data_IF_364858247487
#
_entry.id   IF_364858247487
#
_cell.length_a   1.000
_cell.length_b   1.000
_cell.length_c   1.000
_cell.angle_alpha   90.00
_cell.angle_beta   90.00
_cell.angle_gamma   90.00
#
_symmetry.space_group_name_H-M   'P 1'
#
loop_
_entity.id
_entity.type
_entity.pdbx_description
1 polymer ?
#
# COMPACT_ATOMS: atom_id res chain seq x y z
N UNK A 1 5.23 5.76 4.59
CA UNK A 1 4.47 5.26 3.47
C UNK A 1 4.24 3.71 2.92
N UNK A 2 5.42 3.40 2.37
CA UNK A 2 6.05 2.38 1.54
C UNK A 2 5.56 1.19 2.71
N UNK A 3 5.82 1.36 3.79
CA UNK A 3 5.27 0.20 4.95
C UNK A 3 3.45 -0.08 4.47
N UNK A 4 2.83 1.06 4.61
CA UNK A 4 1.59 1.13 4.68
C UNK A 4 0.77 0.69 3.00
N UNK A 5 1.80 1.00 1.97
CA UNK A 5 1.54 0.79 0.36
C UNK A 5 1.13 -0.99 0.69
N UNK A 6 2.38 -1.63 1.01
CA UNK A 6 3.03 -2.67 1.11
C UNK A 6 1.83 -3.55 1.88
N UNK A 7 1.33 -3.29 2.91
CA UNK A 7 0.56 -4.20 4.37
C UNK A 7 -1.11 -3.78 3.65
N UNK A 8 -1.31 -2.75 2.94
CA UNK A 8 -2.50 -2.51 3.15
C UNK A 8 -2.81 -2.50 1.24
N UNK A 9 -1.70 -3.25 0.63
CA UNK A 9 -1.79 -3.38 -1.11
C UNK A 9 -2.46 -2.04 -1.73
N UNK A 10 -1.89 -0.70 -1.19
CA UNK A 10 -2.37 0.39 -2.39
C UNK A 10 -1.85 0.50 -3.69
N UNK A 11 -3.19 0.95 -3.99
CA UNK A 11 -2.32 1.76 -5.43
C UNK A 11 -2.08 3.20 -5.55
N UNK A 12 -0.87 3.24 -6.05
CA UNK A 12 0.02 4.54 -6.17
C UNK A 12 -0.84 6.04 -6.02
N UNK A 13 -2.08 5.59 -6.81
CA UNK A 13 -3.41 6.97 -6.34
C UNK A 13 -4.25 6.91 -5.31
N UNK A 14 -4.10 5.91 -4.50
CA UNK A 14 -4.86 5.80 -3.23
C UNK A 14 -4.08 6.23 -1.98
N UNK A 15 -3.21 6.85 -2.54
CA UNK A 15 -2.15 7.29 -1.70
C UNK A 15 -1.46 8.88 -2.67
N UNK A 16 -1.43 9.03 -3.26
CA UNK A 16 -0.65 10.23 -3.78
C UNK A 16 -1.79 10.91 -5.00
N UNK A 17 -1.79 12.41 -5.06
CA UNK A 17 -2.26 13.04 -5.89
C UNK A 17 -1.39 12.88 -7.56
N UNK A 18 -2.42 13.40 -8.27
CA UNK A 18 -2.11 13.57 -10.11
C UNK A 18 -2.51 14.76 -10.41
N UNK A 19 -2.06 15.71 -10.89
CA UNK A 19 -2.34 17.00 -11.09
C UNK A 19 -3.60 17.52 -10.44
N UNK A 20 -3.26 17.68 -8.88
CA UNK A 20 -4.70 17.70 -8.08
C UNK A 20 -5.78 17.02 -8.01
N UNK A 21 -5.77 16.07 -8.39
CA UNK A 21 -7.16 14.89 -8.43
C UNK A 21 -6.46 14.18 -7.34
N UNK A 22 -7.44 14.10 -6.93
CA UNK A 22 -8.01 13.85 -5.73
C UNK A 22 -8.76 11.95 -5.36
N UNK A 23 -9.11 11.77 -6.67
CA UNK A 23 -9.76 10.53 -6.76
C UNK A 23 -8.89 9.37 -6.15
N UNK A 24 -10.17 8.77 -5.25
CA UNK A 24 -9.71 7.43 -4.73
C UNK A 24 -8.62 7.62 -2.95
N UNK A 25 -8.01 8.70 -3.15
CA UNK A 25 -6.79 9.07 -2.00
C UNK A 25 -7.71 8.94 -0.68
N UNK A 26 -6.83 7.81 -0.08
CA UNK A 26 -7.55 8.39 1.05
C UNK A 26 -7.00 9.17 2.04
N UNK A 27 -8.43 9.72 2.59
CA UNK A 27 -8.38 10.78 4.00
C UNK A 27 -7.79 10.31 5.06
N UNK A 28 -7.51 11.07 5.81
CA UNK A 28 -7.26 11.09 7.45
C UNK A 28 -8.72 10.36 8.29
N UNK A 29 -9.71 10.76 7.95
CA UNK A 29 -10.51 9.94 8.49
C UNK A 29 -10.65 8.90 8.50
N UNK A 30 -10.39 8.07 7.12
CA UNK A 30 -11.02 6.73 6.40
C UNK A 30 -9.76 5.83 7.46
N UNK A 31 -8.31 6.10 8.01
CA UNK A 31 -7.28 5.15 8.41
C UNK A 31 -7.69 5.69 10.03
N UNK A 32 -7.68 4.41 10.80
CA UNK A 32 -7.79 4.47 12.00
C UNK A 32 -6.78 3.52 12.74
N UNK A 33 -5.80 3.93 13.98
CA UNK A 33 -4.88 3.49 14.40
C UNK A 33 -5.32 2.69 15.86
N UNK A 34 -5.86 1.54 16.12
CA UNK A 34 -5.87 1.22 17.55
C UNK A 34 -4.54 0.54 17.77
N UNK A 35 -4.67 0.07 19.04
CA UNK A 35 -3.63 -0.37 20.13
C UNK A 35 -2.80 -1.73 18.84
N UNK A 36 -3.75 -2.95 18.85
CA UNK A 36 -2.99 -3.56 17.90
C UNK A 36 -3.40 -3.37 17.00
N UNK A 37 -4.19 -3.22 16.15
CA UNK A 37 -4.58 -3.27 14.32
C UNK A 37 -5.13 -1.81 13.66
N UNK A 38 -4.27 -1.12 12.27
CA UNK A 38 -4.59 -0.29 11.82
C UNK A 38 -6.06 -0.86 10.72
N UNK A 39 -7.27 -0.26 11.29
CA UNK A 39 -8.42 -0.16 10.11
C UNK A 39 -8.16 1.08 9.18
N UNK A 40 -8.15 0.75 7.77
CA UNK A 40 -9.03 1.55 6.47
C UNK A 40 -10.05 0.97 5.73
N UNK A 41 -11.23 2.60 5.62
CA UNK A 41 -12.17 2.50 5.22
C UNK A 41 -11.86 3.13 3.87
N UNK A 42 -11.98 2.03 2.39
CA UNK A 42 -11.81 2.40 1.44
C UNK A 42 -13.30 2.39 0.82
N UNK A 43 -14.18 3.86 0.71
CA UNK A 43 -14.97 4.26 0.63
C UNK A 43 -15.57 4.76 -0.90
N UNK A 44 -14.16 4.38 -1.77
CA UNK A 44 -13.83 4.48 -3.04
C UNK A 44 -12.94 4.60 -3.52
N UNK A 45 -12.87 3.43 -4.44
CA UNK A 45 -11.59 2.74 -5.35
C UNK A 45 -11.50 2.80 -7.06
N UNK A 46 -10.83 2.16 -7.84
CA UNK A 46 -10.95 1.87 -9.09
C UNK A 46 -11.39 0.77 -8.99
N UNK A 47 -12.05 0.47 -9.76
CA UNK A 47 -13.68 -0.24 -9.99
C UNK A 47 -14.28 -0.81 -8.72
N UNK A 48 -14.48 0.16 -7.89
CA UNK A 48 -15.31 0.09 -6.36
C UNK A 48 -17.15 0.06 -7.39
N UNK A 49 -17.65 0.14 -7.97
CA UNK A 49 -18.55 0.61 -8.89
C UNK A 49 -19.83 1.11 -7.73
N UNK A 50 -19.09 1.51 -6.72
CA UNK A 50 -19.81 1.85 -5.03
C UNK A 50 -19.70 0.89 -4.35
N UNK A 51 -18.93 -0.22 -4.13
CA UNK A 51 -19.12 -0.90 -2.90
C UNK A 51 -17.92 -0.08 -1.76
N UNK A 52 -17.87 -0.37 -1.09
CA UNK A 52 -17.13 0.13 0.02
C UNK A 52 -15.97 -1.23 0.43
N UNK A 53 -15.05 -0.89 0.81
CA UNK A 53 -14.24 -1.91 1.76
C UNK A 53 -13.39 -1.36 2.79
N UNK A 54 -13.60 -2.86 3.73
CA UNK A 54 -12.74 -3.08 5.20
C UNK A 54 -11.48 -3.76 5.12
N UNK A 55 -10.46 -3.10 5.32
CA UNK A 55 -9.31 -3.61 5.62
C UNK A 55 -8.93 -3.40 7.43
N UNK A 56 -8.63 -4.71 7.64
CA UNK A 56 -7.91 -4.57 8.83
C UNK A 56 -6.01 -5.30 8.70
N UNK A 57 -5.44 -4.30 9.57
CA UNK A 57 -3.82 -4.74 9.52
C UNK A 57 -3.47 -5.08 10.81
N UNK A 58 -3.11 -6.43 11.37
CA UNK A 58 -2.99 -6.46 12.47
C UNK A 58 -1.14 -5.88 12.67
N UNK A 59 -0.86 -5.30 13.82
CA UNK A 59 0.61 -5.38 14.38
C UNK A 59 1.33 -5.88 13.87
N UNK A 60 2.81 -5.89 13.44
CA UNK A 60 3.70 -6.28 13.06
C UNK A 60 4.66 -6.88 14.61
N UNK A 61 5.23 -7.98 14.70
CA UNK A 61 5.75 -7.98 15.94
C UNK A 61 7.49 -7.49 15.89
N UNK A 62 7.62 -7.05 14.34
CA UNK A 62 8.89 -6.42 13.63
C UNK A 62 8.15 -4.98 13.86
N UNK A 63 8.85 -3.78 14.13
CA UNK A 63 8.38 -2.49 14.56
C UNK A 63 8.74 -1.98 13.15
N UNK A 64 10.08 -1.98 12.74
CA UNK A 64 10.86 -1.56 11.32
C UNK A 64 10.05 -1.83 10.68
N UNK A 65 9.45 -3.12 10.22
CA UNK A 65 8.33 -2.98 9.18
C UNK A 65 6.90 -3.24 9.49
N UNK A 66 6.21 -2.48 10.72
CA UNK A 66 4.68 -2.63 10.89
C UNK A 66 4.47 -1.60 10.68
N UNK A 67 3.28 -1.38 9.24
CA UNK A 67 2.40 -0.61 8.81
C UNK A 67 2.11 0.27 10.25
N UNK A 68 1.45 -0.53 11.52
CA UNK A 68 0.70 0.47 12.39
C UNK A 68 1.86 0.78 13.33
N UNK A 69 2.89 0.96 13.66
CA UNK A 69 4.03 1.57 13.92
C UNK A 69 4.18 2.70 13.41
N UNK A 70 4.57 2.34 11.82
CA UNK A 70 5.10 3.65 10.95
C UNK A 70 3.74 4.38 10.78
N UNK A 71 2.84 4.24 10.77
CA UNK A 71 1.67 5.27 10.34
C UNK A 71 0.96 6.05 11.57
N UNK A 72 1.48 5.29 12.88
CA UNK A 72 1.53 5.98 14.37
C UNK A 72 2.54 6.95 14.67
N UNK A 73 3.47 6.27 14.13
CA UNK A 73 4.71 7.23 14.05
C UNK A 73 4.35 8.26 13.19
N UNK A 74 4.11 8.49 11.87
CA UNK A 74 4.07 9.44 11.07
C UNK A 74 2.60 10.49 11.05
N UNK A 75 1.39 10.01 12.37
CA UNK A 75 0.16 10.65 12.26
C UNK A 75 0.83 11.58 13.87
N UNK A 76 2.02 11.40 14.52
CA UNK A 76 2.44 12.26 16.12
C UNK A 76 3.25 13.82 15.16
N UNK A 77 3.89 13.12 13.88
CA UNK A 77 4.49 14.24 12.79
C UNK A 77 2.99 15.32 12.19
N UNK A 78 2.80 14.80 11.34
CA UNK A 78 1.43 15.20 10.46
C UNK A 78 0.33 16.31 11.65
N UNK A 79 0.34 17.26 10.54
CA UNK A 79 -0.50 18.46 11.37
C UNK A 79 -2.22 17.50 11.11
N UNK A 80 -2.58 17.98 12.26
CA UNK A 80 -4.38 17.27 12.22
C UNK A 80 -5.18 17.77 11.46
N UNK A 81 -4.89 18.36 10.32
CA UNK A 81 -6.02 18.96 9.30
C UNK A 81 -6.53 17.79 8.43
N UNK A 82 -8.12 17.89 8.08
CA UNK A 82 -8.11 17.31 7.33
C UNK A 82 -7.92 16.88 5.79
N UNK A 83 -8.88 15.92 5.64
CA UNK A 83 -8.18 15.96 3.86
C UNK A 83 -7.67 14.42 3.52
N UNK A 84 -6.01 14.28 2.50
CA UNK A 84 -5.39 13.33 2.52
C UNK A 84 -4.76 12.71 3.53
N UNK A 85 -4.41 11.43 3.83
CA UNK A 85 -4.03 10.55 4.50
C UNK A 85 -2.49 11.35 5.02
N UNK A 86 -1.27 11.69 2.97
CA UNK A 86 -0.32 11.50 3.40
C UNK A 86 0.02 13.02 2.69
N UNK A 87 0.57 13.89 3.88
CA UNK A 87 0.86 15.23 3.08
C UNK A 87 2.86 15.23 3.15
N UNK A 88 3.00 16.19 2.35
CA UNK A 88 4.20 16.48 2.44
C UNK A 88 4.68 16.89 3.54
N UNK A 89 5.94 18.12 3.40
CA UNK A 89 6.74 18.97 4.12
C UNK A 89 5.87 20.67 4.57
N UNK A 90 5.53 21.10 3.39
CA UNK A 90 4.37 21.62 3.31
C UNK A 90 3.08 21.77 3.59
N UNK A 91 3.04 20.68 4.02
CA UNK A 91 1.08 20.34 4.67
C UNK A 91 0.19 20.10 3.18
N UNK A 92 0.76 19.33 1.93
CA UNK A 92 0.15 19.62 0.92
C UNK A 92 0.21 18.24 0.79
N UNK A 93 -0.94 17.77 0.12
CA UNK A 93 -0.91 16.08 -0.30
C UNK A 93 0.40 16.26 -1.25
N UNK A 94 0.72 14.34 -0.78
CA UNK A 94 1.77 14.31 -1.33
C UNK A 94 1.94 13.50 -2.87
N UNK A 95 2.56 14.32 -4.14
CA UNK A 95 2.45 13.92 -5.52
C UNK A 95 2.67 12.64 -5.99
N UNK A 96 2.48 12.19 -6.98
CA UNK A 96 2.28 11.13 -7.17
C UNK A 96 4.46 10.89 -8.00
N UNK A 97 4.63 11.71 -8.07
CA UNK A 97 6.29 12.21 -8.65
C UNK A 97 7.49 12.58 -7.02
N UNK A 98 6.47 13.02 -6.18
CA UNK A 98 7.00 13.52 -4.41
C UNK A 98 7.62 11.63 -4.32
N UNK A 99 6.78 10.58 -4.32
CA UNK A 99 6.46 9.93 -4.00
C UNK A 99 7.30 8.52 -4.52
N UNK A 100 7.31 8.52 -6.12
CA UNK A 100 8.47 7.91 -7.02
C UNK A 100 10.24 8.63 -6.75
N UNK A 101 10.34 9.87 -6.42
CA UNK A 101 11.75 10.53 -6.02
C UNK A 101 11.78 9.90 -4.70
N UNK A 102 11.11 9.56 -3.62
CA UNK A 102 11.25 8.92 -2.26
C UNK A 102 12.07 7.56 -2.74
N UNK A 103 10.83 6.75 -3.48
CA UNK A 103 11.18 5.42 -3.96
C UNK A 103 12.45 5.76 -4.56
N UNK A 104 12.55 6.26 -5.33
CA UNK A 104 14.26 6.18 -6.19
C UNK A 104 14.75 6.18 -5.33
N UNK A 105 14.99 7.00 -4.38
CA UNK A 105 15.98 7.36 -3.48
C UNK A 105 16.30 5.59 -2.24
N UNK A 106 15.33 5.60 -1.58
CA UNK A 106 15.37 4.21 -1.02
C UNK A 106 15.77 3.16 -1.98
N UNK A 107 15.38 2.67 -2.73
CA UNK A 107 15.51 2.26 -3.86
C UNK A 107 17.90 2.24 -4.37
N UNK A 108 17.82 3.16 -4.47
CA UNK A 108 19.64 3.90 -4.62
C UNK A 108 20.33 2.84 -3.49
N UNK A 109 19.49 3.89 -2.19
CA UNK A 109 20.25 3.46 -1.37
C UNK A 109 20.40 1.93 -0.84
N UNK A 110 19.72 1.19 -1.15
CA UNK A 110 19.43 -0.26 -0.75
C UNK A 110 20.39 -0.61 -2.56
N UNK A 111 21.01 -0.32 -3.24
CA UNK A 111 21.74 -1.01 -4.29
C UNK A 111 20.59 -1.58 -5.27
N UNK A 112 19.40 -1.26 -5.13
CA UNK A 112 18.19 -1.94 -6.45
C UNK A 112 18.23 -1.27 -7.50
N UNK A 113 17.85 -1.87 -8.70
CA UNK A 113 17.73 -1.10 -9.80
C UNK A 113 16.07 -0.43 -10.04
N UNK A 114 16.31 0.60 -10.20
CA UNK A 114 15.16 1.19 -10.75
C UNK A 114 14.08 0.36 -11.52
N UNK A 115 14.72 0.00 -12.88
CA UNK A 115 14.14 -0.94 -13.75
C UNK A 115 12.93 -1.51 -13.20
N UNK A 116 13.21 -2.42 -12.09
CA UNK A 116 12.58 -3.60 -11.74
C UNK A 116 11.46 -3.01 -10.84
N UNK A 117 11.67 -2.11 -10.12
CA UNK A 117 10.56 -1.83 -9.22
C UNK A 117 10.02 -0.57 -9.25
N UNK A 118 8.74 -0.56 -9.13
CA UNK A 118 7.41 0.32 -9.46
C UNK A 118 6.35 0.53 -8.50
N UNK A 119 5.56 1.84 -8.38
CA UNK A 119 4.87 1.77 -6.87
C UNK A 119 3.63 0.35 -6.82
N UNK A 120 3.73 -0.36 -8.29
CA UNK A 120 3.01 -1.19 -8.14
C UNK A 120 3.47 -2.69 -7.60
N UNK A 121 4.76 -2.46 -7.53
CA UNK A 121 5.04 -3.90 -6.99
C UNK A 121 4.94 -4.12 -5.19
N UNK A 122 4.86 -2.82 -4.60
CA UNK A 122 4.11 -2.88 -3.11
C UNK A 122 2.92 -4.10 -3.37
N UNK A 123 2.26 -3.66 -3.85
CA UNK A 123 0.95 -4.79 -4.32
C UNK A 123 1.11 -5.76 -4.74
N UNK A 124 2.13 -6.33 -5.36
CA UNK A 124 2.75 -8.00 -5.82
C UNK A 124 3.39 -8.31 -4.98
N UNK A 125 4.23 -7.73 -4.79
CA UNK A 125 4.85 -8.02 -3.31
C UNK A 125 4.32 -8.48 -2.06
N UNK A 126 3.24 -7.92 -1.61
CA UNK A 126 2.28 -8.36 -0.59
C UNK A 126 1.55 -9.83 -0.79
N UNK A 127 0.88 -9.72 -2.22
CA UNK A 127 0.59 -10.78 -2.82
C UNK A 127 1.37 -12.24 -2.88
N UNK A 128 2.12 -12.21 -3.25
CA UNK A 128 3.32 -13.33 -3.53
C UNK A 128 3.93 -13.60 -1.88
N UNK A 129 3.64 -12.99 -1.12
CA UNK A 129 4.26 -12.75 0.02
C UNK A 129 3.14 -13.82 0.96
N UNK A 130 1.75 -13.42 0.67
CA UNK A 130 0.67 -13.82 1.22
C UNK A 130 0.46 -15.21 0.51
N UNK A 131 0.58 -15.42 -0.81
CA UNK A 131 0.56 -16.43 -1.18
C UNK A 131 1.55 -17.57 -0.90
N UNK A 132 2.67 -17.19 -0.53
CA UNK A 132 3.60 -18.48 0.13
C UNK A 132 3.75 -18.24 2.00
N UNK A 133 2.54 -17.94 2.11
CA UNK A 133 2.15 -17.65 3.34
C UNK A 133 0.94 -19.25 3.67
N UNK A 134 0.69 -19.41 2.21
CA UNK A 134 -0.61 -20.42 2.21
C UNK A 134 -2.08 -19.38 2.16
N UNK A 135 -2.22 -18.32 2.10
CA UNK A 135 -3.46 -17.82 1.91
C UNK A 135 -4.03 -18.17 0.41
N UNK A 136 -5.70 -18.20 0.59
CA UNK A 136 -6.40 -18.53 -0.93
C UNK A 136 -6.06 -17.24 -1.82
N UNK A 137 -5.65 -17.74 -3.16
CA UNK A 137 -6.13 -17.40 -4.03
C UNK A 137 -7.11 -15.55 -3.64
N UNK A 138 -8.11 -16.30 -3.41
CA UNK A 138 -9.52 -15.88 -3.05
C UNK A 138 -9.33 -14.36 -2.05
N UNK A 139 -8.79 -14.72 -0.48
CA UNK A 139 -8.42 -13.88 0.03
C UNK A 139 -7.59 -12.95 -0.68
N UNK A 140 -6.76 -13.08 -1.40
CA UNK A 140 -5.32 -12.46 -1.63
C UNK A 140 -6.13 -11.33 -2.86
N UNK A 141 -7.42 -11.85 -3.93
CA UNK A 141 -8.42 -11.41 -4.60
C UNK A 141 -8.48 -9.95 -4.33
N UNK A 142 -9.43 -10.17 -2.77
CA UNK A 142 -10.35 -9.84 -2.18
C UNK A 142 -9.19 -8.93 -1.43
N UNK A 143 -8.19 -9.30 -0.74
CA UNK A 143 -7.20 -7.94 -0.09
C UNK A 143 -6.57 -6.86 -0.95
N UNK A 144 -6.49 -7.48 -2.51
CA UNK A 144 -5.72 -6.65 -2.83
C UNK A 144 -7.05 -5.65 -4.17
N UNK A 145 -8.13 -5.93 -3.67
CA UNK A 145 -9.47 -5.29 -4.61
C UNK A 145 -9.52 -5.42 -6.27
N UNK A 146 -8.50 -6.70 -6.51
CA UNK A 146 -8.30 -6.79 -8.05
C UNK A 146 -10.19 -7.28 -8.06
N UNK A 147 -10.40 -6.85 -9.89
CA UNK A 147 -11.74 -7.54 -10.25
C UNK A 147 -11.58 -8.79 -10.60
N UNK A 148 -10.35 -8.92 -11.06
CA UNK A 148 -9.98 -10.43 -12.13
C UNK A 148 -9.07 -11.22 -11.75
N UNK A 149 -8.70 -11.82 -11.82
CA UNK A 149 -7.40 -13.20 -11.81
C UNK A 149 -5.92 -12.41 -12.12
N UNK A 150 -5.55 -11.43 -13.50
CA UNK A 150 -4.89 -11.34 -13.85
C UNK A 150 -3.38 -10.80 -12.71
N UNK A 151 -3.67 -10.79 -11.30
CA UNK A 151 -3.08 -10.75 -10.34
C UNK A 151 -1.97 -11.73 -10.40
N UNK A 152 -2.62 -12.91 -10.22
CA UNK A 152 -1.81 -14.48 -10.44
C UNK A 152 -0.69 -14.43 -11.29
N UNK A 153 -0.91 -13.68 -12.21
CA UNK A 153 0.74 -13.94 -13.26
C UNK A 153 1.74 -13.14 -12.59
N UNK A 154 1.71 -12.37 -11.40
CA UNK A 154 2.96 -12.02 -10.81
C UNK A 154 3.05 -12.42 -9.44
N UNK A 155 1.72 -13.52 -8.94
CA UNK A 155 2.39 -14.49 -8.27
C UNK A 155 3.49 -15.71 -8.67
N UNK A 156 4.36 -15.26 -9.08
CA UNK A 156 5.56 -16.49 -9.28
C UNK A 156 5.42 -17.58 -7.60
N UNK A 157 4.74 -18.72 -8.50
CA UNK A 157 5.25 -19.93 -7.61
C UNK A 157 6.42 -20.07 -7.52
N UNK A 158 7.50 -19.53 -6.10
CA UNK A 158 8.57 -20.59 -6.13
C UNK A 158 8.41 -21.83 -5.71
N UNK A 159 8.26 -22.93 -6.58
CA UNK A 159 7.46 -24.60 -7.29
C UNK A 159 8.11 -24.82 -8.51
N UNK A 160 8.61 -24.58 -9.48
CA UNK A 160 9.35 -25.75 -10.45
C UNK A 160 10.59 -24.98 -10.69
N UNK A 161 11.80 -25.60 -10.67
CA UNK A 161 13.05 -25.82 -11.21
C UNK A 161 12.36 -26.65 -12.76
N UNK A 162 12.27 -25.65 -13.52
CA UNK A 162 12.16 -26.34 -14.82
C UNK A 162 13.96 -26.83 -14.95
N UNK A 163 13.54 -28.60 -14.61
CA UNK A 163 15.63 -28.97 -15.27
C UNK A 163 15.73 -28.57 -16.23
N UNK A 164 17.33 -27.92 -16.74
CA UNK A 164 17.75 -28.34 -17.84
C UNK A 164 17.22 -27.66 -19.37
#
# INVERSE_FOLDING_TARGET
>A
MFTLAYHALLRIGEMTVNNKNYNHVISLSQAVVLHKKLVINFMDFKHSNGKQFHLEIAKNKNDNICAVTALTSYLTLRTNTTGPLFLNSSGEAVSRQLFQHALNGALNFCGLSRAYYKPHSFRIGFATDASAKGLSTETIRTLGRWKSDAFKLYIRQSGQISNL
#
